data_IF_202512821004
#
_entry.id   IF_202512821004
#
_cell.length_a   1.000
_cell.length_b   1.000
_cell.length_c   1.000
_cell.angle_alpha   90.00
_cell.angle_beta   90.00
_cell.angle_gamma   90.00
#
_symmetry.space_group_name_H-M   'P 1'
#
loop_
_entity.id
_entity.type
_entity.pdbx_description
1 polymer ?
#
# COMPACT_ATOMS: atom_id res chain seq x y z
N UNK A 1 -2.29 -58.17 -7.08
CA UNK A 1 -2.02 -57.38 -8.00
C UNK A 1 -1.02 -56.21 -8.01
N UNK A 2 0.18 -56.98 -8.21
CA UNK A 2 1.50 -56.34 -7.96
C UNK A 2 1.98 -55.86 -9.28
N UNK A 3 2.37 -54.45 -9.78
CA UNK A 3 3.23 -53.69 -10.19
C UNK A 3 4.85 -53.07 -10.31
N UNK A 4 5.42 -53.67 -9.55
CA UNK A 4 6.75 -53.75 -10.60
C UNK A 4 7.46 -52.40 -11.22
N UNK A 5 8.77 -52.44 -10.49
CA UNK A 5 9.90 -51.37 -10.44
C UNK A 5 10.03 -51.00 -11.86
N UNK A 6 10.53 -49.86 -12.08
CA UNK A 6 11.50 -49.63 -13.24
C UNK A 6 12.26 -48.58 -13.61
N UNK A 7 13.57 -48.27 -12.61
CA UNK A 7 14.55 -47.26 -12.89
C UNK A 7 14.69 -47.06 -14.35
N UNK A 8 15.28 -46.21 -15.12
CA UNK A 8 16.54 -46.48 -15.88
C UNK A 8 16.48 -44.49 -16.48
N UNK A 9 17.96 -44.40 -15.49
CA UNK A 9 18.76 -43.41 -16.47
C UNK A 9 19.22 -43.09 -18.12
N UNK A 10 19.32 -42.00 -18.73
CA UNK A 10 19.66 -41.82 -20.21
C UNK A 10 20.28 -39.97 -20.28
N UNK A 11 21.59 -40.18 -19.98
CA UNK A 11 21.93 -38.58 -20.38
C UNK A 11 21.97 -38.59 -21.80
N UNK A 12 21.91 -37.14 -21.95
CA UNK A 12 22.07 -36.94 -23.55
C UNK A 12 23.64 -35.84 -23.74
N UNK A 13 24.04 -36.06 -24.53
CA UNK A 13 25.33 -35.11 -24.99
C UNK A 13 25.02 -34.24 -26.10
N UNK A 14 25.57 -33.16 -26.19
CA UNK A 14 25.37 -32.15 -27.50
C UNK A 14 26.39 -31.93 -27.91
N UNK A 15 26.07 -32.11 -29.47
CA UNK A 15 26.85 -31.95 -30.61
C UNK A 15 26.93 -30.34 -30.97
N UNK A 16 28.24 -30.29 -31.75
CA UNK A 16 29.51 -29.45 -31.65
C UNK A 16 29.60 -28.56 -32.70
N UNK A 17 30.04 -27.33 -32.69
CA UNK A 17 30.07 -26.32 -33.48
C UNK A 17 30.47 -26.43 -34.56
N UNK A 18 30.01 -25.54 -35.82
CA UNK A 18 30.18 -25.01 -36.99
C UNK A 18 30.76 -23.55 -36.36
N UNK A 19 31.66 -22.58 -37.51
CA UNK A 19 31.71 -21.19 -37.63
C UNK A 19 31.94 -21.19 -39.47
N UNK A 20 31.12 -19.77 -39.63
CA UNK A 20 31.61 -19.38 -40.58
C UNK A 20 31.20 -17.42 -40.56
N UNK A 21 32.30 -17.05 -41.55
CA UNK A 21 32.22 -15.71 -41.81
C UNK A 21 31.59 -14.79 -41.32
N UNK A 22 32.72 -13.42 -40.61
CA UNK A 22 32.91 -12.29 -40.42
C UNK A 22 32.79 -11.85 -41.79
N UNK A 23 32.18 -10.56 -41.91
CA UNK A 23 31.42 -9.23 -42.77
C UNK A 23 31.59 -8.16 -41.90
N UNK A 24 32.76 -7.04 -42.15
CA UNK A 24 32.17 -5.94 -41.49
C UNK A 24 31.09 -4.99 -42.65
N UNK A 25 30.35 -4.50 -42.26
CA UNK A 25 29.66 -3.44 -43.16
C UNK A 25 29.34 -2.02 -41.80
N UNK A 26 30.23 -0.84 -41.72
CA UNK A 26 30.31 -0.29 -41.54
C UNK A 26 28.76 0.72 -42.41
N UNK A 27 27.82 0.89 -41.38
CA UNK A 27 27.19 2.18 -41.64
C UNK A 27 26.23 2.79 -40.15
N UNK A 28 27.41 4.21 -40.39
CA UNK A 28 27.08 5.49 -39.58
C UNK A 28 25.75 5.54 -38.91
N UNK A 29 25.44 5.82 -37.63
CA UNK A 29 24.29 6.50 -37.10
C UNK A 29 24.54 6.41 -35.48
N UNK A 30 25.00 7.70 -35.20
CA UNK A 30 25.40 7.90 -34.30
C UNK A 30 23.77 8.46 -33.37
N UNK A 31 23.17 7.60 -32.75
CA UNK A 31 21.78 7.69 -32.39
C UNK A 31 21.68 8.59 -31.18
N UNK A 32 21.95 9.99 -31.53
CA UNK A 32 21.94 10.96 -30.32
C UNK A 32 20.68 10.81 -28.94
N UNK A 33 20.98 9.85 -28.33
CA UNK A 33 19.97 9.36 -27.33
C UNK A 33 19.35 10.49 -26.11
N UNK A 34 18.64 11.13 -26.16
CA UNK A 34 18.18 12.19 -25.77
C UNK A 34 17.78 11.51 -24.05
N UNK A 35 18.86 11.93 -23.36
CA UNK A 35 18.73 11.70 -21.63
C UNK A 35 17.52 12.03 -21.51
N UNK A 36 16.11 11.18 -21.28
CA UNK A 36 15.28 11.45 -21.27
C UNK A 36 15.82 11.93 -19.34
N UNK A 37 14.53 13.16 -18.77
CA UNK A 37 14.52 13.11 -17.01
C UNK A 37 14.62 12.00 -16.72
N UNK A 38 15.14 11.41 -16.10
CA UNK A 38 14.77 10.32 -15.05
C UNK A 38 14.59 11.13 -14.04
N UNK A 39 13.20 11.26 -13.72
CA UNK A 39 12.99 11.72 -12.09
C UNK A 39 13.54 10.35 -11.39
N UNK A 40 14.33 10.88 -10.26
CA UNK A 40 13.89 9.79 -9.45
C UNK A 40 12.88 9.46 -8.42
N UNK A 41 12.22 8.34 -8.40
CA UNK A 41 11.04 7.91 -7.86
C UNK A 41 11.51 8.60 -6.41
N UNK A 42 10.19 9.66 -6.16
CA UNK A 42 10.30 10.39 -4.84
C UNK A 42 10.00 9.87 -3.85
N UNK A 43 11.51 9.90 -3.45
CA UNK A 43 11.41 9.24 -1.71
C UNK A 43 10.20 9.44 -0.92
N UNK A 44 9.74 8.10 -0.21
CA UNK A 44 8.97 8.12 0.25
C UNK A 44 8.32 9.82 1.35
N UNK A 45 7.25 10.22 0.94
CA UNK A 45 7.08 11.51 1.34
C UNK A 45 6.82 11.41 2.80
N UNK A 46 5.91 10.27 3.27
CA UNK A 46 5.85 10.23 4.72
C UNK A 46 6.04 8.85 5.26
N UNK A 47 6.16 8.52 6.63
CA UNK A 47 6.30 7.75 7.38
C UNK A 47 4.81 7.47 8.11
N UNK A 48 5.19 6.35 8.34
CA UNK A 48 3.69 5.54 8.96
C UNK A 48 4.39 4.62 10.00
N UNK A 49 3.45 5.02 11.20
CA UNK A 49 4.38 4.00 11.94
C UNK A 49 3.26 3.58 13.55
N UNK A 50 2.84 2.03 13.54
CA UNK A 50 1.99 2.02 14.34
C UNK A 50 2.30 0.43 15.07
N UNK A 51 2.64 1.22 16.44
CA UNK A 51 3.36 0.07 16.90
C UNK A 51 4.50 0.26 16.83
N UNK A 52 5.09 -1.59 16.78
CA UNK A 52 7.17 -1.63 16.15
C UNK A 52 7.01 -1.52 14.77
N UNK A 53 5.54 -1.53 13.96
CA UNK A 53 5.78 -1.55 12.67
C UNK A 53 6.21 -0.08 11.81
N UNK A 54 6.70 0.14 11.00
CA UNK A 54 7.35 1.52 10.15
C UNK A 54 6.53 1.21 8.57
N UNK A 55 6.42 1.15 7.73
CA UNK A 55 5.87 1.73 6.26
C UNK A 55 6.30 3.35 5.89
N UNK A 56 6.88 3.04 5.07
CA UNK A 56 6.68 3.83 3.72
C UNK A 56 5.49 4.44 3.21
N UNK A 57 5.22 5.50 2.76
CA UNK A 57 4.06 5.82 1.92
C UNK A 57 3.83 7.15 0.88
N UNK A 58 3.28 7.16 0.37
CA UNK A 58 2.68 8.34 -0.54
C UNK A 58 1.19 9.23 0.00
N UNK A 59 0.91 10.35 -0.40
CA UNK A 59 -0.12 11.15 -0.27
C UNK A 59 -0.81 10.74 -2.01
N UNK A 60 -2.10 10.47 -2.02
CA UNK A 60 -2.61 10.62 -3.10
C UNK A 60 -3.34 11.89 -3.08
N UNK A 61 -2.10 12.68 -3.79
CA UNK A 61 -2.40 14.45 -4.18
C UNK A 61 -3.51 14.56 -5.05
N UNK A 62 -3.59 13.93 -6.17
CA UNK A 62 -3.98 13.90 -7.49
C UNK A 62 -5.28 14.07 -7.04
N UNK A 63 -6.01 12.30 -6.59
CA UNK A 63 -7.02 12.04 -6.61
C UNK A 63 -7.98 12.40 -5.27
N UNK A 64 -7.21 13.07 -3.65
CA UNK A 64 -7.57 13.61 -2.47
C UNK A 64 -6.83 14.49 -2.48
N UNK A 65 -6.99 15.84 -3.37
CA UNK A 65 -6.26 17.06 -2.87
C UNK A 65 -6.61 17.79 -1.80
N UNK A 66 -7.91 17.56 -1.24
CA UNK A 66 -8.46 18.49 -0.26
C UNK A 66 -7.83 17.53 1.00
N UNK A 67 -8.44 16.55 0.86
CA UNK A 67 -8.49 15.83 2.07
C UNK A 67 -6.77 15.37 2.32
N UNK A 68 -5.72 15.58 1.52
CA UNK A 68 -4.57 15.19 1.74
C UNK A 68 -3.81 16.94 2.17
N UNK A 69 -4.46 17.96 1.87
CA UNK A 69 -4.06 19.24 1.99
C UNK A 69 -4.43 19.85 4.04
N UNK A 70 -5.78 18.88 4.39
CA UNK A 70 -5.94 19.41 5.67
C UNK A 70 -5.52 17.74 6.09
N UNK A 71 -4.96 16.90 5.99
CA UNK A 71 -4.88 15.96 6.90
C UNK A 71 -3.04 16.78 7.17
N UNK A 72 -2.28 17.32 6.26
CA UNK A 72 -1.19 17.80 6.19
C UNK A 72 -0.91 18.92 7.56
N UNK A 73 -1.99 19.37 7.53
CA UNK A 73 -2.00 20.50 8.60
C UNK A 73 -1.92 20.12 10.54
N UNK A 74 -2.32 18.56 10.11
CA UNK A 74 -2.14 18.07 10.75
C UNK A 74 -1.19 17.31 11.82
N UNK A 75 -0.39 17.36 10.64
CA UNK A 75 1.16 16.91 10.91
C UNK A 75 2.08 17.32 11.96
N UNK A 76 2.70 16.71 12.30
CA UNK A 76 2.81 14.90 12.78
C UNK A 76 1.51 14.82 13.23
N UNK A 77 0.89 13.54 12.90
CA UNK A 77 -0.45 13.15 13.50
C UNK A 77 0.12 11.66 14.01
N UNK A 78 -0.28 12.17 15.60
CA UNK A 78 -0.51 11.41 16.44
C UNK A 78 -1.35 10.58 17.17
N UNK A 79 -1.62 9.56 17.37
CA UNK A 79 -3.03 8.49 17.72
C UNK A 79 -2.94 7.54 18.16
N UNK A 80 -4.00 6.44 18.62
CA UNK A 80 -4.30 5.82 18.79
C UNK A 80 -4.83 4.72 17.65
N UNK A 81 -4.23 3.37 16.88
CA UNK A 81 -5.00 2.59 16.01
C UNK A 81 -5.41 1.26 17.05
N UNK A 82 -6.62 1.55 17.11
CA UNK A 82 -7.73 0.09 17.35
C UNK A 82 -8.12 -0.68 16.42
N UNK A 83 -8.63 -1.83 16.72
CA UNK A 83 -9.11 -2.92 15.44
C UNK A 83 -10.61 -2.32 15.22
N UNK A 84 -10.94 -2.69 13.83
CA UNK A 84 -12.25 -2.45 13.65
C UNK A 84 -13.50 -3.14 13.96
N UNK A 85 -14.37 -2.55 14.21
CA UNK A 85 -15.73 -3.72 14.92
C UNK A 85 -16.52 -4.01 13.71
N UNK A 86 -16.58 -3.43 12.66
CA UNK A 86 -17.87 -3.96 11.49
C UNK A 86 -16.81 -4.01 10.07
N UNK A 87 -15.47 -3.52 9.78
CA UNK A 87 -15.14 -3.16 8.62
C UNK A 87 -14.60 -4.70 8.11
N UNK A 88 -14.35 -5.72 9.19
CA UNK A 88 -13.63 -6.67 8.69
C UNK A 88 -11.81 -6.67 8.92
N UNK A 89 -11.10 -6.74 8.33
CA UNK A 89 -9.60 -6.56 8.42
C UNK A 89 -8.94 -5.15 8.15
N UNK A 90 -9.25 -4.94 8.69
CA UNK A 90 -8.76 -2.88 9.08
C UNK A 90 -8.48 -2.18 10.35
N UNK A 91 -7.74 -1.66 10.60
CA UNK A 91 -7.98 -0.53 11.81
C UNK A 91 -8.04 0.49 11.80
N UNK A 92 -8.85 1.27 12.74
CA UNK A 92 -9.11 2.09 12.84
C UNK A 92 -8.23 3.47 13.80
N UNK A 93 -8.50 4.83 13.92
CA UNK A 93 -8.05 6.01 14.76
C UNK A 93 -9.46 6.25 15.34
N UNK A 94 -9.93 6.51 15.92
CA UNK A 94 -11.36 7.41 16.25
C UNK A 94 -10.53 8.15 16.61
N UNK A 95 -11.61 9.53 15.59
CA UNK A 95 -11.22 11.05 16.27
C UNK A 95 -12.72 11.69 16.64
N UNK A 96 -13.35 11.32 17.37
CA UNK A 96 -14.89 11.73 17.76
C UNK A 96 -15.42 12.92 16.65
N UNK A 97 -15.78 13.88 17.06
CA UNK A 97 -16.14 14.93 16.76
C UNK A 97 -15.70 16.01 15.57
N UNK A 98 -14.18 15.67 15.82
CA UNK A 98 -13.00 16.11 14.94
C UNK A 98 -13.94 16.35 13.48
N UNK A 99 -13.97 18.08 13.31
CA UNK A 99 -14.61 17.94 11.57
C UNK A 99 -13.17 18.63 10.93
N UNK A 100 -12.59 17.48 9.69
CA UNK A 100 -11.18 18.17 8.78
C UNK A 100 -11.98 19.32 7.68
N UNK A 101 -13.15 19.43 7.82
CA UNK A 101 -13.87 20.12 6.69
C UNK A 101 -13.69 20.06 5.66
N UNK A 102 -13.64 18.67 5.08
CA UNK A 102 -13.82 17.66 3.71
C UNK A 102 -14.63 17.42 3.34
N UNK A 103 -15.14 17.48 2.39
CA UNK A 103 -16.34 16.69 1.52
C UNK A 103 -15.50 15.33 1.10
N UNK A 104 -16.65 14.33 0.55
CA UNK A 104 -16.41 13.13 -0.29
C UNK A 104 -15.48 13.26 -1.29
N UNK A 105 -14.51 12.80 -1.30
CA UNK A 105 -12.98 12.51 -2.65
C UNK A 105 -12.37 11.32 -2.57
N UNK A 106 -12.37 10.99 -3.71
CA UNK A 106 -11.48 9.67 -3.58
C UNK A 106 -12.38 8.49 -2.97
N UNK A 107 -13.57 8.69 -2.19
CA UNK A 107 -14.25 7.76 -1.46
C UNK A 107 -14.46 6.60 -2.13
N UNK A 108 -14.35 5.28 -0.83
CA UNK A 108 -14.60 3.80 -1.05
C UNK A 108 -14.83 3.63 0.25
N UNK A 109 -15.63 2.23 -0.50
CA UNK A 109 -16.02 1.47 0.61
C UNK A 109 -15.64 0.18 1.25
N UNK A 110 -14.49 0.09 0.29
CA UNK A 110 -13.68 -1.15 -0.14
C UNK A 110 -12.11 -0.79 -0.27
N UNK A 111 -11.24 -0.38 0.92
CA UNK A 111 -10.13 -0.04 0.65
C UNK A 111 -9.46 -1.17 0.73
N UNK A 112 -8.23 -1.07 -0.32
CA UNK A 112 -7.59 -2.19 -0.37
C UNK A 112 -6.34 -1.96 0.45
N UNK A 113 -5.78 -3.60 0.65
CA UNK A 113 -4.32 -3.79 1.81
C UNK A 113 -3.45 -2.60 1.42
N UNK A 114 -3.09 -1.84 2.54
CA UNK A 114 -2.33 -0.59 2.49
C UNK A 114 -3.15 0.72 2.13
N UNK A 115 -4.09 0.61 2.10
CA UNK A 115 -5.16 2.03 1.90
C UNK A 115 -5.36 2.48 3.06
N UNK A 116 -5.02 4.11 3.05
CA UNK A 116 -5.71 4.57 4.35
C UNK A 116 -6.67 5.77 4.09
N UNK A 117 -7.74 5.31 4.77
CA UNK A 117 -9.27 6.57 4.77
C UNK A 117 -9.57 7.24 5.53
N UNK A 118 -10.11 8.48 5.32
CA UNK A 118 -10.44 9.29 6.42
C UNK A 118 -12.16 9.45 6.21
N UNK A 119 -12.71 8.78 7.09
CA UNK A 119 -14.24 9.26 6.87
C UNK A 119 -14.18 11.02 7.96
N UNK A 120 -15.10 11.48 7.08
CA UNK A 120 -15.24 12.77 7.65
C UNK A 120 -16.54 13.17 8.67
N UNK A 121 -17.03 11.97 8.74
CA UNK A 121 -18.02 12.04 9.98
C UNK A 121 -19.53 12.24 9.11
N UNK A 122 -20.49 12.56 10.10
CA UNK A 122 -21.49 12.46 9.70
C UNK A 122 -23.03 11.53 10.16
N UNK A 123 -22.58 10.47 9.97
CA UNK A 123 -23.82 8.98 10.17
C UNK A 123 -22.75 8.59 11.66
N UNK A 124 -21.48 8.03 11.62
CA UNK A 124 -20.54 7.58 12.72
C UNK A 124 -19.65 8.88 12.83
N UNK A 125 -19.03 8.80 14.27
CA UNK A 125 -17.54 9.55 14.44
C UNK A 125 -16.52 9.36 13.44
N UNK A 126 -16.01 10.55 13.36
CA UNK A 126 -14.83 10.84 12.33
C UNK A 126 -13.76 9.71 12.96
N UNK A 127 -13.41 8.78 11.61
CA UNK A 127 -12.28 8.02 11.98
C UNK A 127 -11.26 8.18 10.59
N UNK A 128 -9.85 7.58 10.59
CA UNK A 128 -8.97 7.25 10.10
C UNK A 128 -8.95 5.82 10.28
N UNK A 129 -8.91 5.06 8.54
CA UNK A 129 -9.20 3.62 9.05
C UNK A 129 -8.21 3.30 7.73
N UNK A 130 -6.72 2.57 8.46
CA UNK A 130 -5.61 1.85 7.51
C UNK A 130 -6.00 0.36 7.00
N UNK A 131 -6.27 0.08 6.11
CA UNK A 131 -6.71 -1.21 5.58
C UNK A 131 -5.83 -2.57 5.79
N UNK A 132 -5.17 -3.30 6.59
CA UNK A 132 -4.55 -4.57 6.41
C UNK A 132 -4.47 -5.70 5.36
N UNK A 133 -6.28 -5.58 5.34
CA UNK A 133 -6.59 -6.73 4.12
C UNK A 133 -7.80 -6.81 3.48
N UNK A 134 -9.07 -7.46 3.22
CA UNK A 134 -10.11 -7.32 3.49
C UNK A 134 -11.02 -6.54 3.99
N UNK A 135 -11.71 -5.51 3.30
CA UNK A 135 -12.31 -4.67 3.84
C UNK A 135 -13.57 -4.20 3.61
N UNK A 136 -14.90 -4.03 4.34
CA UNK A 136 -15.55 -3.34 3.57
C UNK A 136 -16.24 -2.27 4.76
N UNK A 137 -16.26 -1.15 4.38
CA UNK A 137 -15.94 -0.45 5.70
C UNK A 137 -17.19 0.35 5.86
N UNK A 138 -17.84 -0.03 7.33
CA UNK A 138 -19.15 0.11 7.43
C UNK A 138 -19.30 0.70 9.39
N UNK A 139 -20.81 0.84 9.72
CA UNK A 139 -20.62 1.03 10.77
C UNK A 139 -21.98 0.49 11.63
N UNK A 140 -22.27 0.05 12.87
CA UNK A 140 -24.02 -0.09 12.87
C UNK A 140 -25.09 0.40 12.48
N UNK A 141 -24.84 1.35 11.32
CA UNK A 141 -25.62 2.48 10.83
C UNK A 141 -25.90 1.32 9.04
N UNK A 142 -24.90 0.74 9.19
CA UNK A 142 -24.57 0.25 7.38
C UNK A 142 -23.26 0.39 7.04
N UNK A 143 -23.26 0.64 5.51
CA UNK A 143 -21.88 1.00 4.82
C UNK A 143 -21.66 2.36 5.18
N UNK A 144 -20.29 2.69 4.98
CA UNK A 144 -19.88 4.26 5.07
C UNK A 144 -18.58 4.22 3.64
N UNK A 145 -18.43 5.38 3.37
CA UNK A 145 -17.40 5.73 2.70
C UNK A 145 -16.45 6.41 2.94
N UNK A 146 -14.81 6.22 2.83
CA UNK A 146 -13.94 7.14 3.31
C UNK A 146 -13.60 7.83 2.32
N UNK A 147 -12.61 8.95 2.01
CA UNK A 147 -11.52 9.20 1.47
C UNK A 147 -10.10 8.83 1.22
N UNK A 148 -9.70 7.83 0.37
CA UNK A 148 -8.69 7.36 0.26
C UNK A 148 -7.66 8.56 -0.63
N UNK A 149 -6.96 8.72 0.65
CA UNK A 149 -5.70 10.02 0.96
C UNK A 149 -4.42 9.34 1.12
N UNK A 150 -3.96 8.12 1.81
CA UNK A 150 -2.50 8.08 1.64
C UNK A 150 -2.48 6.19 1.14
N UNK A 151 -1.59 6.23 0.42
CA UNK A 151 -1.19 4.48 0.33
C UNK A 151 0.09 3.85 1.04
N UNK A 152 0.47 3.24 1.30
CA UNK A 152 1.26 2.44 2.05
C UNK A 152 2.67 1.99 0.66
N UNK A 153 3.61 2.33 0.68
CA UNK A 153 4.43 1.85 -0.28
C UNK A 153 5.39 0.41 -0.12
N UNK A 154 5.81 0.79 0.97
CA UNK A 154 6.64 -0.74 1.31
C UNK A 154 6.25 -1.04 2.54
N UNK A 155 7.22 -2.04 3.07
CA UNK A 155 6.83 -3.53 4.17
C UNK A 155 5.94 -3.74 3.95
N UNK A 156 5.22 -4.23 3.29
CA UNK A 156 3.62 -4.56 3.08
C UNK A 156 3.15 -6.19 3.63
N UNK A 157 4.37 -6.94 3.75
CA UNK A 157 4.29 -8.49 3.91
C UNK A 157 4.12 -7.97 5.44
N UNK A 158 4.57 -7.41 6.37
CA UNK A 158 3.71 -7.19 7.77
C UNK A 158 2.67 -6.66 8.09
N UNK A 159 1.51 -6.24 6.91
CA UNK A 159 0.80 -5.62 7.41
C UNK A 159 -0.30 -6.34 7.99
N UNK A 160 -0.47 -7.41 7.91
CA UNK A 160 -1.18 -8.59 8.17
C UNK A 160 -0.91 -8.95 10.00
N UNK A 161 0.40 -8.69 10.53
CA UNK A 161 1.13 -9.18 11.49
C UNK A 161 0.61 -7.91 11.96
N UNK A 162 0.82 -6.91 11.71
CA UNK A 162 0.80 -5.50 12.52
C UNK A 162 -0.89 -5.46 12.95
N UNK A 163 -1.99 -5.82 11.56
CA UNK A 163 -3.43 -6.02 11.75
C UNK A 163 -3.81 -6.82 13.36
N UNK A 164 -3.29 -7.80 13.06
CA UNK A 164 -3.33 -9.39 14.02
C UNK A 164 -2.73 -8.14 15.60
N UNK A 165 -1.47 -7.61 15.35
CA UNK A 165 -1.13 -7.62 16.55
C UNK A 165 -2.18 -6.21 17.66
N UNK A 166 -2.60 -5.56 16.55
CA UNK A 166 -3.81 -4.34 16.90
C UNK A 166 -4.87 -5.23 17.78
N UNK A 167 -5.27 -6.11 16.80
CA UNK A 167 -6.46 -7.07 16.94
C UNK A 167 -6.05 -7.96 18.54
N UNK A 168 -5.07 -8.06 18.92
CA UNK A 168 -5.12 -9.51 20.09
C UNK A 168 -4.59 -8.60 21.20
N UNK A 169 -3.14 -7.85 20.76
CA UNK A 169 -2.79 -6.94 21.84
C UNK A 169 -3.51 -5.38 22.11
N UNK A 170 -4.74 -5.19 21.43
CA UNK A 170 -5.18 -4.19 21.59
C UNK A 170 -4.40 -3.18 20.99
N UNK A 171 -4.71 -1.85 21.52
CA UNK A 171 -4.68 -0.47 20.96
C UNK A 171 -3.20 -0.06 21.07
N UNK A 172 -2.48 0.04 19.58
CA UNK A 172 -1.07 0.18 19.39
C UNK A 172 -0.79 1.74 19.20
N UNK A 173 0.18 2.33 19.55
CA UNK A 173 0.81 3.87 19.51
C UNK A 173 0.34 3.90 17.62
N UNK A 174 0.19 5.07 17.23
CA UNK A 174 0.34 5.49 15.68
C UNK A 174 0.77 6.93 15.26
N UNK A 175 1.81 6.65 14.51
CA UNK A 175 2.60 8.40 14.23
C UNK A 175 2.74 8.85 12.64
N UNK A 176 2.15 9.43 12.14
CA UNK A 176 2.69 10.18 10.66
C UNK A 176 3.13 11.00 10.55
N UNK A 177 4.66 10.69 10.32
CA UNK A 177 5.56 12.17 10.18
C UNK A 177 6.16 12.04 8.69
N UNK A 178 6.44 13.67 8.22
CA UNK A 178 6.85 14.12 6.68
C UNK A 178 8.26 13.38 6.68
N UNK A 179 9.02 13.04 5.84
CA UNK A 179 10.05 12.61 5.37
C UNK A 179 11.25 13.81 5.12
#
# INVERSE_FOLDING_TARGET
MTVLERERSLQATPPKTAACFFRPLLQSGWITVSHSNYEIPRMSQLKVHVGDFTFDAKFEEKDAPKTVAAFKKAMPFVSQAIHVRWSGEGVWMPLGDLDFGVPYENHTSFPAPGHIILYPGGISETEILLAYSGVHFASKMGQLAGNHFITLTSNLENLKEMGKTVLWKGAQPVRFEMV
#
